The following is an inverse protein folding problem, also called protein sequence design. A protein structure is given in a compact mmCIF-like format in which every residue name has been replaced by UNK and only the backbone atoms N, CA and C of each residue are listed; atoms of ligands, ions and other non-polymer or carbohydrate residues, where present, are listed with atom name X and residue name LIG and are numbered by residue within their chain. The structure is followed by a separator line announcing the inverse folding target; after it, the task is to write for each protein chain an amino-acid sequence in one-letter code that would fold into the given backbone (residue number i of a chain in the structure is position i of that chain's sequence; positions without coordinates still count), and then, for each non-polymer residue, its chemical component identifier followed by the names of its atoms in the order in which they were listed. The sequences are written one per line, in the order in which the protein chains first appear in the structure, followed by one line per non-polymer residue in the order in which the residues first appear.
data_IF_734759747518
#
_entry.id   IF_734759747518
#
_cell.length_a   1.000
_cell.length_b   1.000
_cell.length_c   1.000
_cell.angle_alpha   90.00
_cell.angle_beta   90.00
_cell.angle_gamma   90.00
#
_symmetry.space_group_name_H-M   'P 1'
#
loop_
_entity.id
_entity.type
_entity.pdbx_description
1 polymer ?
#
# COMPACT_ATOMS: atom_id res chain seq x y z
N UNK A 1 -10.14 8.72 10.47
CA UNK A 1 -10.88 8.66 9.26
C UNK A 1 -11.32 9.32 8.28
N UNK A 2 -12.19 10.08 8.88
CA UNK A 2 -13.36 11.39 8.46
C UNK A 2 -12.85 12.62 8.30
N UNK A 3 -11.76 12.95 9.18
CA UNK A 3 -11.59 14.75 9.54
C UNK A 3 -11.78 15.34 7.90
N UNK A 4 -11.18 14.88 6.78
CA UNK A 4 -11.56 15.29 5.57
C UNK A 4 -12.49 16.12 5.32
N UNK A 5 -13.85 15.05 6.06
CA UNK A 5 -14.91 15.58 5.45
C UNK A 5 -15.42 16.45 6.32
N UNK A 6 -14.65 16.62 8.11
CA UNK A 6 -15.47 17.70 8.63
C UNK A 6 -14.95 18.88 8.21
N UNK A 7 -13.48 18.99 7.36
CA UNK A 7 -13.01 20.36 6.85
C UNK A 7 -13.48 20.62 5.60
N UNK A 8 -14.55 19.30 4.89
CA UNK A 8 -14.43 20.31 3.86
C UNK A 8 -16.07 20.24 3.62
N UNK A 9 -17.10 20.14 4.96
CA UNK A 9 -18.01 20.81 5.78
C UNK A 9 -17.70 22.58 6.25
N UNK A 10 -16.58 22.72 6.72
CA UNK A 10 -15.85 23.86 7.45
C UNK A 10 -15.55 24.77 6.15
N UNK A 11 -15.07 24.47 5.12
CA UNK A 11 -14.67 25.18 4.56
C UNK A 11 -15.69 25.39 3.65
N UNK A 12 -16.80 24.78 3.22
CA UNK A 12 -17.85 25.06 2.43
C UNK A 12 -19.03 26.13 2.90
N UNK A 13 -18.85 25.92 4.66
CA UNK A 13 -19.23 27.19 5.61
C UNK A 13 -18.94 28.48 5.02
N UNK A 14 -17.34 28.04 5.34
CA UNK A 14 -15.97 29.56 4.91
C UNK A 14 -16.50 30.09 3.98
N UNK A 15 -17.30 29.35 2.52
CA UNK A 15 -17.11 29.75 1.34
C UNK A 15 -18.44 30.17 0.81
N UNK A 16 -19.41 29.84 1.67
CA UNK A 16 -21.11 30.55 2.15
C UNK A 16 -21.49 29.42 0.66
N UNK A 17 -20.82 28.82 0.55
CA UNK A 17 -21.15 27.69 -0.49
C UNK A 17 -22.78 26.92 -0.18
N UNK A 18 -23.78 26.64 -0.49
CA UNK A 18 -24.84 25.70 0.22
C UNK A 18 -24.54 24.25 -0.19
N UNK A 19 -23.61 23.91 -0.59
CA UNK A 19 -23.22 22.41 -0.74
C UNK A 19 -21.78 22.16 -0.81
N UNK A 20 -21.45 20.83 -0.23
CA UNK A 20 -19.95 20.32 -0.36
C UNK A 20 -19.60 19.37 -2.31
N UNK A 21 -18.82 20.38 -2.50
CA UNK A 21 -18.74 19.94 -4.06
C UNK A 21 -17.05 19.63 -4.02
N UNK A 22 -17.06 18.57 -5.02
CA UNK A 22 -15.02 18.03 -4.99
C UNK A 22 -14.19 18.95 -4.72
N UNK A 23 -14.63 20.40 -4.91
CA UNK A 23 -13.46 21.40 -4.60
C UNK A 23 -13.38 21.20 -3.28
N UNK A 24 -13.91 21.31 -2.15
CA UNK A 24 -13.84 21.77 -0.62
C UNK A 24 -13.05 20.14 -0.18
N UNK A 25 -13.50 18.74 -1.43
CA UNK A 25 -12.65 17.86 -0.47
C UNK A 25 -11.19 17.64 -0.84
N UNK A 26 -10.99 18.43 -2.17
CA UNK A 26 -9.35 18.75 -2.54
C UNK A 26 -8.60 19.42 -1.98
N UNK A 27 -9.47 20.25 -1.07
CA UNK A 27 -9.33 21.44 -0.02
C UNK A 27 -8.77 21.25 0.88
N UNK A 28 -9.57 20.26 1.24
CA UNK A 28 -8.98 19.58 2.86
C UNK A 28 -8.32 18.30 2.80
N UNK A 29 -8.16 18.00 2.00
CA UNK A 29 -7.18 16.58 1.81
C UNK A 29 -5.69 16.97 1.13
N UNK A 30 -5.68 18.77 1.06
CA UNK A 30 -4.57 19.04 0.41
C UNK A 30 -4.23 19.78 1.91
N UNK A 31 -5.53 20.21 2.53
CA UNK A 31 -4.91 20.95 4.01
C UNK A 31 -4.31 19.83 5.52
N UNK A 32 -4.67 18.64 4.80
CA UNK A 32 -4.93 17.86 6.13
C UNK A 32 -3.04 16.88 6.05
N UNK A 33 -3.21 16.68 4.32
CA UNK A 33 -2.02 15.55 4.21
C UNK A 33 -0.91 16.22 4.26
N UNK A 34 0.26 15.84 5.09
CA UNK A 34 1.86 16.33 4.84
C UNK A 34 2.63 15.75 3.27
N UNK A 35 1.36 14.50 2.26
CA UNK A 35 1.85 14.88 0.87
C UNK A 35 2.10 15.52 0.04
N UNK A 36 0.75 17.12 0.10
CA UNK A 36 0.53 17.83 -0.66
C UNK A 36 1.27 18.59 -0.62
N UNK A 37 1.78 19.02 1.12
CA UNK A 37 2.87 20.19 1.22
C UNK A 37 4.11 19.48 1.45
N UNK A 38 4.68 18.40 1.30
CA UNK A 38 6.04 18.14 0.23
C UNK A 38 6.08 18.11 -0.97
N UNK A 39 5.01 18.02 -1.72
CA UNK A 39 4.55 18.38 -3.59
C UNK A 39 4.77 19.39 -4.22
N UNK A 40 3.31 20.60 -3.21
CA UNK A 40 3.18 21.64 -3.74
C UNK A 40 3.84 23.36 -3.32
N UNK A 41 4.18 22.94 -2.44
CA UNK A 41 4.82 24.02 -1.93
C UNK A 41 3.75 24.75 -1.27
N UNK A 42 3.92 25.17 0.03
CA UNK A 42 2.73 26.53 0.60
C UNK A 42 1.94 27.12 0.20
N UNK A 43 2.92 28.52 -0.79
CA UNK A 43 2.74 29.31 -1.03
C UNK A 43 1.91 29.70 -2.70
N UNK A 44 2.15 28.68 -3.39
CA UNK A 44 1.28 28.70 -4.33
C UNK A 44 -0.39 27.95 -4.50
N UNK A 45 -0.21 27.32 -3.53
CA UNK A 45 -1.93 26.72 -3.80
C UNK A 45 -2.73 27.69 -2.97
N UNK A 46 -2.14 28.45 -1.80
CA UNK A 46 -2.77 29.09 -1.13
C UNK A 46 -3.34 30.25 -1.69
N UNK A 47 -2.61 30.96 -3.08
CA UNK A 47 -3.06 31.89 -4.47
C UNK A 47 -3.79 31.40 -5.01
N UNK A 48 -3.31 30.33 -5.47
CA UNK A 48 -4.57 29.48 -6.35
C UNK A 48 -6.21 29.13 -5.47
N UNK A 49 -6.04 28.75 -4.48
CA UNK A 49 -7.34 28.74 -3.48
C UNK A 49 -7.66 29.92 -3.71
N UNK A 50 -7.29 30.80 -3.43
CA UNK A 50 -8.29 32.04 -3.24
C UNK A 50 -8.50 32.76 -5.02
N UNK A 51 -8.06 32.83 -5.46
CA UNK A 51 -8.00 33.23 -7.06
C UNK A 51 -9.68 32.23 -7.42
N UNK A 52 -9.37 30.74 -7.13
CA UNK A 52 -10.41 29.78 -7.71
C UNK A 52 -11.69 30.33 -6.93
N UNK A 53 -11.34 30.79 -5.58
CA UNK A 53 -12.97 31.01 -4.63
C UNK A 53 -13.70 32.33 -5.27
N UNK A 54 -12.39 33.11 -5.32
CA UNK A 54 -13.27 34.61 -5.84
C UNK A 54 -13.56 35.14 -7.39
N UNK A 55 -13.54 33.89 -8.23
CA UNK A 55 -14.05 33.79 -9.69
C UNK A 55 -15.13 33.00 -9.53
N UNK A 56 -15.00 31.53 -9.05
CA UNK A 56 -16.06 30.42 -9.23
C UNK A 56 -17.07 30.36 -8.34
N UNK A 57 -16.67 31.25 -6.75
CA UNK A 57 -18.19 31.26 -5.73
C UNK A 57 -18.70 32.74 -5.62
N UNK A 58 -19.99 33.05 -5.72
CA UNK A 58 -20.97 33.73 -5.08
C UNK A 58 -21.13 33.32 -4.08
N UNK A 59 -21.26 34.48 -3.48
CA UNK A 59 -21.43 34.65 -2.09
C UNK A 59 -23.06 34.19 -1.93
N UNK A 60 -23.36 33.18 -1.75
CA UNK A 60 -24.54 32.97 -1.37
C UNK A 60 -25.06 33.03 0.33
N UNK A 61 -26.15 32.97 0.24
CA UNK A 61 -26.56 33.40 1.81
C UNK A 61 -26.93 31.66 2.31
N UNK A 62 -26.52 32.10 3.52
CA UNK A 62 -25.94 30.58 4.29
C UNK A 62 -27.24 29.97 5.09
N UNK A 63 -26.60 28.96 4.05
CA UNK A 63 -28.25 27.22 5.30
C UNK A 63 -27.39 26.89 5.65
N UNK A 64 -27.74 26.57 7.35
CA UNK A 64 -27.43 25.91 8.24
C UNK A 64 -27.06 23.94 7.61
N UNK A 65 -28.08 23.96 6.63
CA UNK A 65 -27.40 22.29 6.20
C UNK A 65 -26.91 21.92 5.06
N UNK A 66 -25.89 22.35 4.69
CA UNK A 66 -24.69 22.36 3.91
C UNK A 66 -24.65 20.64 3.44
N UNK A 67 -25.58 20.52 2.25
CA UNK A 67 -25.35 18.70 1.85
C UNK A 67 -24.53 18.57 0.86
N UNK A 68 -24.06 17.31 0.51
CA UNK A 68 -22.83 16.69 -0.45
C UNK A 68 -23.51 17.07 -1.87
N UNK A 69 -22.91 17.31 -2.77
CA UNK A 69 -23.37 17.40 -4.30
C UNK A 69 -23.94 16.28 -4.76
N UNK A 70 -24.89 16.33 -5.46
CA UNK A 70 -24.95 14.88 -6.14
C UNK A 70 -24.15 14.71 -7.22
N UNK A 71 -22.85 15.19 -7.54
CA UNK A 71 -21.92 14.28 -8.33
C UNK A 71 -20.88 13.68 -7.51
N UNK A 72 -20.86 14.35 -6.28
CA UNK A 72 -20.13 13.74 -5.20
C UNK A 72 -20.53 13.13 -4.39
N UNK A 73 -21.82 12.72 -4.38
CA UNK A 73 -22.52 11.78 -3.75
C UNK A 73 -22.77 10.35 -4.57
N UNK A 74 -23.18 10.62 -6.12
CA UNK A 74 -22.92 9.32 -6.89
C UNK A 74 -20.89 8.85 -7.07
N UNK A 75 -19.85 10.04 -6.86
CA UNK A 75 -18.54 9.40 -6.56
C UNK A 75 -18.30 8.80 -5.62
N UNK A 76 -19.13 8.81 -4.19
CA UNK A 76 -18.73 8.36 -3.09
C UNK A 76 -19.61 6.56 -3.15
N UNK A 77 -21.05 6.76 -3.94
CA UNK A 77 -21.56 5.35 -4.20
C UNK A 77 -20.56 4.75 -4.76
N UNK A 78 -19.62 5.21 -5.68
CA UNK A 78 -19.19 4.43 -6.63
C UNK A 78 -17.79 3.83 -6.40
N UNK A 79 -17.87 4.39 -5.34
CA UNK A 79 -16.42 3.61 -4.61
C UNK A 79 -16.46 2.38 -3.88
N UNK A 80 -15.66 1.95 -4.39
CA UNK A 80 -15.87 0.28 -4.08
C UNK A 80 -16.07 0.14 -2.05
N UNK A 81 -16.92 -0.68 -1.70
CA UNK A 81 -17.15 -0.79 -0.34
C UNK A 81 -16.43 -1.40 0.99
N UNK A 82 -15.05 -1.61 0.37
CA UNK A 82 -13.74 -1.69 1.33
C UNK A 82 -13.28 -0.69 2.03
N UNK A 83 -13.09 -0.32 2.79
CA UNK A 83 -12.36 1.06 4.05
C UNK A 83 -11.35 2.16 3.15
N UNK A 84 -11.88 3.26 2.82
CA UNK A 84 -11.13 3.71 1.90
C UNK A 84 -10.15 4.76 2.89
N UNK A 85 -9.07 4.22 3.12
CA UNK A 85 -8.37 5.31 3.72
C UNK A 85 -7.99 6.93 2.72
N UNK A 86 -7.29 7.95 2.92
CA UNK A 86 -7.12 9.09 2.44
C UNK A 86 -6.54 9.08 1.56
N UNK A 87 -5.57 8.14 1.32
CA UNK A 87 -4.51 7.39 -0.15
C UNK A 87 -5.63 7.32 -0.90
N UNK A 88 -6.23 6.25 -1.24
CA UNK A 88 -6.97 5.35 -1.65
C UNK A 88 -8.17 6.65 -2.35
N UNK A 89 -8.47 7.47 -1.24
CA UNK A 89 -9.66 8.78 -1.82
C UNK A 89 -9.01 9.54 -2.69
N UNK A 90 -7.69 9.68 -2.60
CA UNK A 90 -6.74 10.86 -3.16
C UNK A 90 -6.45 10.21 -4.80
N UNK A 91 -5.94 9.20 -4.90
CA UNK A 91 -6.20 8.28 -6.18
C UNK A 91 -7.41 8.23 -6.55
N UNK A 92 -8.51 7.67 -6.08
CA UNK A 92 -9.82 8.01 -6.77
C UNK A 92 -9.87 9.29 -7.69
N UNK A 93 -10.29 9.94 -6.38
CA UNK A 93 -10.19 11.66 -6.94
C UNK A 93 -9.44 12.47 -8.59
N UNK A 94 -7.89 11.34 -8.14
CA UNK A 94 -7.33 11.71 -9.31
C UNK A 94 -7.82 10.93 -10.61
N UNK A 95 -8.26 9.78 -10.50
CA UNK A 95 -8.65 9.15 -11.38
C UNK A 95 -10.36 9.82 -11.81
N UNK A 96 -10.86 10.36 -11.18
CA UNK A 96 -11.93 10.82 -11.36
C UNK A 96 -12.05 12.04 -12.41
N UNK A 97 -12.70 11.70 -13.74
CA UNK A 97 -12.60 12.58 -14.63
C UNK A 97 -13.57 14.17 -14.32
N UNK A 98 -12.83 14.90 -13.41
CA UNK A 98 -13.29 15.90 -12.93
C UNK A 98 -12.33 16.69 -14.14
N UNK A 99 -13.07 17.95 -14.89
CA UNK A 99 -12.26 19.14 -15.27
C UNK A 99 -11.83 19.80 -14.34
N UNK A 100 -12.68 20.17 -13.45
CA UNK A 100 -11.37 20.87 -12.18
C UNK A 100 -10.23 20.80 -11.65
N UNK A 101 -9.79 18.74 -11.35
CA UNK A 101 -9.09 18.32 -10.69
C UNK A 101 -7.92 18.25 -12.11
N UNK A 102 -8.02 18.69 -13.38
CA UNK A 102 -7.09 18.77 -14.60
C UNK A 102 -6.65 20.55 -14.46
N UNK A 103 -7.82 21.24 -14.31
CA UNK A 103 -7.18 22.80 -14.25
C UNK A 103 -6.37 22.90 -12.87
N UNK A 104 -6.66 22.00 -11.49
CA UNK A 104 -6.00 22.30 -10.22
C UNK A 104 -4.58 22.19 -10.98
N UNK A 105 -4.32 20.84 -11.31
CA UNK A 105 -3.00 20.24 -11.54
C UNK A 105 -2.35 20.88 -12.77
N UNK A 106 -2.90 21.44 -13.55
CA UNK A 106 -2.57 22.23 -14.97
C UNK A 106 -1.49 23.89 -13.90
N UNK A 107 -2.70 23.88 -13.22
CA UNK A 107 -2.25 25.86 -12.73
C UNK A 107 -1.30 25.56 -11.29
N UNK A 108 -1.48 24.67 -10.84
CA UNK A 108 -0.48 24.59 -9.95
C UNK A 108 0.80 24.17 -9.71
N UNK A 109 0.80 23.04 -10.87
CA UNK A 109 1.97 22.44 -11.50
C UNK A 109 3.31 22.94 -12.58
N UNK A 110 2.13 23.76 -13.39
CA UNK A 110 2.55 24.40 -14.58
C UNK A 110 2.21 23.21 -15.90
N UNK A 111 2.11 22.20 -15.47
CA UNK A 111 2.15 21.01 -16.16
C UNK A 111 1.43 21.16 -17.43
N UNK A 112 2.21 21.41 -18.89
CA UNK A 112 1.28 21.29 -19.79
C UNK A 112 0.62 20.09 -20.33
N UNK A 113 -0.58 20.20 -20.68
CA UNK A 113 -1.85 19.51 -21.41
C UNK A 113 -1.44 17.87 -21.50
N UNK A 114 -0.22 17.88 -22.15
CA UNK A 114 0.11 16.55 -22.31
C UNK A 114 0.73 15.84 -21.40
N UNK A 115 1.38 16.89 -20.79
CA UNK A 115 1.89 16.09 -19.44
C UNK A 115 1.10 15.31 -18.30
N UNK A 116 0.06 16.21 -18.38
CA UNK A 116 -1.10 15.46 -17.46
C UNK A 116 -1.82 14.67 -18.27
N UNK A 117 -1.74 13.95 -19.35
CA UNK A 117 -2.51 13.06 -19.86
C UNK A 117 -1.11 11.88 -19.42
N UNK A 118 0.02 12.17 -19.93
CA UNK A 118 1.31 10.90 -19.04
C UNK A 118 0.74 10.52 -17.45
N UNK A 119 1.05 11.67 -16.95
CA UNK A 119 0.94 11.72 -15.10
C UNK A 119 -0.36 10.57 -15.39
N UNK A 120 -1.84 10.96 -15.91
CA UNK A 120 -2.83 10.24 -15.80
C UNK A 120 -2.82 8.95 -16.39
N UNK A 121 -1.85 8.33 -17.65
CA UNK A 121 -1.25 7.42 -17.82
C UNK A 121 -0.40 6.28 -16.62
N UNK A 122 0.23 7.25 -16.11
CA UNK A 122 1.06 6.68 -14.94
C UNK A 122 0.19 6.72 -13.88
N UNK A 123 -0.68 7.59 -13.72
CA UNK A 123 -1.59 7.08 -12.34
C UNK A 123 -2.50 6.13 -12.60
N UNK A 124 -3.19 5.65 -13.36
CA UNK A 124 -4.10 4.59 -13.92
C UNK A 124 -3.18 3.10 -13.55
N UNK A 125 -2.11 3.28 -14.18
CA UNK A 125 -0.84 1.97 -14.12
C UNK A 125 -0.22 2.11 -12.42
N UNK A 126 -0.64 2.84 -11.48
CA UNK A 126 -0.70 2.85 -10.34
C UNK A 126 -1.69 1.84 -9.07
N UNK A 127 -2.63 1.65 -9.89
CA UNK A 127 -3.58 0.74 -9.60
C UNK A 127 -2.83 -0.75 -8.86
N UNK A 128 -3.25 -1.48 -7.68
CA UNK A 128 -2.70 -2.18 -6.71
C UNK A 128 -1.78 -3.05 -7.60
N UNK A 129 -0.11 -2.01 -7.07
CA UNK A 129 1.14 -2.72 -6.43
C UNK A 129 1.29 -2.09 -5.35
N UNK A 130 1.13 -3.06 -3.82
CA UNK A 130 1.46 -2.58 -2.83
C UNK A 130 2.99 -2.39 -2.81
N UNK A 131 3.36 -0.92 -2.19
CA UNK A 131 4.92 -0.59 -2.28
C UNK A 131 5.10 -1.75 -1.42
N UNK A 132 5.78 -2.54 -2.03
CA UNK A 132 6.36 -3.54 -1.07
C UNK A 132 8.25 -3.49 -2.03
N UNK A 133 9.04 -3.66 -1.34
CA UNK A 133 10.66 -3.70 -1.76
C UNK A 133 10.68 -3.73 -3.09
N UNK A 134 10.81 -2.80 -4.03
CA UNK A 134 10.81 -2.77 -5.54
C UNK A 134 12.05 -4.12 -6.17
N UNK A 135 12.95 -3.55 -5.67
CA UNK A 135 13.92 -4.70 -6.36
C UNK A 135 13.65 -5.77 -6.05
N UNK A 136 13.21 -6.86 -5.55
CA UNK A 136 13.17 -8.22 -5.76
C UNK A 136 11.90 -9.08 -5.52
N UNK A 137 10.85 -8.38 -5.82
CA UNK A 137 9.47 -8.91 -5.33
C UNK A 137 9.12 -9.59 -6.62
N UNK A 138 9.78 -10.05 -7.52
CA UNK A 138 9.40 -11.16 -8.33
C UNK A 138 9.97 -12.51 -7.47
N UNK A 139 11.37 -12.46 -7.22
CA UNK A 139 12.14 -13.42 -6.82
C UNK A 139 11.23 -13.89 -5.32
N UNK A 140 11.18 -12.72 -4.35
CA UNK A 140 10.65 -12.90 -2.70
C UNK A 140 9.41 -12.37 -2.40
N UNK A 141 8.18 -12.65 -1.54
CA UNK A 141 7.34 -11.76 -1.23
C UNK A 141 6.84 -12.61 0.03
N UNK A 142 6.56 -11.19 0.94
CA UNK A 142 5.91 -11.92 2.29
C UNK A 142 5.29 -12.88 2.34
N UNK A 143 5.57 -13.25 3.44
CA UNK A 143 4.53 -14.57 3.29
C UNK A 143 3.18 -14.47 4.13
N UNK A 144 2.41 -14.13 3.11
CA UNK A 144 1.26 -13.54 3.26
C UNK A 144 -0.03 -14.71 4.02
N UNK A 145 -0.60 -15.06 5.33
CA UNK A 145 -1.47 -15.65 5.40
C UNK A 145 -2.52 -15.16 5.22
N UNK A 146 -3.12 -14.91 4.45
CA UNK A 146 -4.88 -14.73 4.18
C UNK A 146 -5.81 -15.78 4.41
N UNK A 147 -6.45 -15.98 5.35
CA UNK A 147 -7.71 -16.71 5.81
C UNK A 147 -7.69 -18.69 6.55
N UNK A 148 -8.08 -18.70 7.06
CA UNK A 148 -8.12 -20.17 7.28
C UNK A 148 -7.55 -20.63 8.32
N UNK A 149 -7.30 -20.22 9.81
CA UNK A 149 -6.10 -21.02 10.28
C UNK A 149 -6.90 -22.27 11.50
N UNK A 150 -8.06 -22.00 11.43
CA UNK A 150 -8.91 -22.93 12.30
C UNK A 150 -8.86 -24.27 12.25
N UNK A 151 -8.50 -24.82 10.46
CA UNK A 151 -8.84 -26.33 10.24
C UNK A 151 -7.47 -27.12 10.00
N UNK A 152 -5.93 -26.70 11.18
CA UNK A 152 -4.95 -27.15 11.05
C UNK A 152 -4.74 -27.86 12.25
N UNK A 153 -6.00 -28.31 12.71
CA UNK A 153 -5.69 -29.51 13.74
C UNK A 153 -4.19 -30.50 13.70
N UNK A 154 -3.36 -30.39 14.85
CA UNK A 154 -2.04 -31.06 14.99
C UNK A 154 -0.90 -31.03 14.29
N UNK A 155 -0.04 -30.19 14.25
CA UNK A 155 0.95 -29.71 14.03
C UNK A 155 1.93 -29.09 14.96
N UNK A 156 1.78 -29.01 16.30
CA UNK A 156 2.22 -27.72 17.37
C UNK A 156 3.62 -28.45 17.37
N UNK A 157 4.39 -29.57 17.50
CA UNK A 157 5.43 -30.22 17.86
C UNK A 157 6.38 -29.90 16.92
N UNK A 158 5.98 -29.98 15.32
CA UNK A 158 6.56 -29.73 14.32
C UNK A 158 7.25 -28.14 14.16
N UNK A 159 5.75 -27.29 14.98
CA UNK A 159 6.40 -25.63 15.10
C UNK A 159 7.66 -25.20 16.27
N UNK A 160 7.44 -26.46 17.32
CA UNK A 160 8.21 -26.33 18.06
C UNK A 160 9.82 -26.76 17.72
N UNK A 161 9.62 -27.74 17.10
CA UNK A 161 10.79 -28.72 16.05
C UNK A 161 11.78 -26.89 15.49
N UNK A 162 11.09 -26.66 14.50
CA UNK A 162 11.19 -25.43 13.49
C UNK A 162 12.06 -24.04 14.67
N UNK A 163 10.91 -23.70 15.63
CA UNK A 163 11.62 -22.44 16.39
C UNK A 163 13.16 -23.18 17.20
N UNK A 164 13.07 -24.48 17.49
CA UNK A 164 14.41 -24.99 18.03
C UNK A 164 15.67 -24.82 17.00
N UNK A 165 15.50 -24.90 16.12
CA UNK A 165 16.26 -25.27 14.95
C UNK A 165 16.62 -23.91 14.77
N UNK A 166 15.99 -23.40 14.38
CA UNK A 166 16.22 -21.81 13.70
C UNK A 166 16.42 -20.65 14.99
N UNK A 167 16.56 -20.72 16.05
CA UNK A 167 17.25 -20.38 17.49
C UNK A 167 18.63 -21.11 17.72
N UNK A 168 18.87 -21.78 17.20
CA UNK A 168 20.82 -22.77 16.99
C UNK A 168 21.26 -21.31 16.86
N UNK A 169 22.92 -20.98 17.18
CA UNK A 169 24.10 -20.91 16.59
C UNK A 169 24.85 -21.31 15.31
N UNK A 170 24.81 -22.54 15.27
CA UNK A 170 25.14 -23.55 14.22
C UNK A 170 24.23 -24.35 13.29
N UNK A 171 23.96 -24.66 12.61
CA UNK A 171 22.99 -24.94 11.69
C UNK A 171 21.72 -24.79 12.00
N UNK A 172 21.43 -23.72 11.62
CA UNK A 172 20.12 -23.04 12.17
C UNK A 172 18.73 -23.12 10.75
N UNK A 173 18.95 -23.71 9.74
CA UNK A 173 18.37 -23.90 8.19
C UNK A 173 17.75 -25.19 8.73
N UNK A 174 16.23 -25.23 9.41
CA UNK A 174 15.43 -26.59 9.11
C UNK A 174 15.33 -26.96 7.74
N UNK A 175 15.58 -28.10 7.63
CA UNK A 175 14.74 -28.88 6.41
C UNK A 175 13.39 -29.62 6.76
N UNK A 176 12.29 -29.66 6.29
CA UNK A 176 10.83 -30.19 5.98
C UNK A 176 10.92 -31.34 5.08
N UNK A 177 11.21 -32.72 5.66
CA UNK A 177 11.28 -33.72 4.94
C UNK A 177 10.26 -34.36 4.67
N UNK A 178 9.29 -35.24 4.51
CA UNK A 178 8.63 -35.98 3.47
C UNK A 178 7.83 -36.02 2.55
N UNK A 179 7.19 -37.05 1.60
CA UNK A 179 6.25 -36.95 0.76
C UNK A 179 5.18 -35.60 0.53
N UNK A 180 5.15 -35.63 -1.24
CA UNK A 180 4.42 -34.92 -1.50
C UNK A 180 2.92 -35.29 -1.00
N UNK A 181 2.07 -33.86 -0.33
CA UNK A 181 0.97 -34.03 -0.03
C UNK A 181 0.44 -34.08 1.94
N UNK A 182 1.85 -34.24 1.97
CA UNK A 182 1.73 -34.48 3.78
C UNK A 182 2.16 -33.22 5.27
N UNK A 183 1.52 -32.29 3.59
CA UNK A 183 1.05 -30.85 4.20
C UNK A 183 2.03 -30.00 4.90
N UNK A 184 3.26 -30.06 4.44
CA UNK A 184 4.41 -29.39 4.77
C UNK A 184 4.54 -27.95 4.41
N UNK A 185 3.48 -27.31 3.63
CA UNK A 185 2.92 -25.79 3.67
C UNK A 185 1.93 -25.53 4.54
N UNK A 186 1.18 -26.36 5.20
CA UNK A 186 0.41 -26.42 6.65
C UNK A 186 1.13 -26.22 7.72
N UNK A 187 2.57 -26.56 7.69
CA UNK A 187 3.31 -26.80 8.85
C UNK A 187 4.11 -24.65 8.93
N UNK A 188 4.08 -25.21 8.24
CA UNK A 188 4.86 -23.14 7.77
C UNK A 188 3.66 -22.31 7.95
N UNK A 189 2.46 -22.20 7.51
CA UNK A 189 1.46 -21.67 7.51
C UNK A 189 1.10 -21.16 9.19
N UNK A 190 0.71 -22.50 9.95
CA UNK A 190 0.93 -22.53 11.23
C UNK A 190 2.06 -22.05 12.07
N UNK A 191 3.36 -22.44 11.65
CA UNK A 191 4.12 -21.52 11.93
C UNK A 191 4.28 -20.17 12.09
N UNK A 192 3.48 -19.68 11.19
CA UNK A 192 4.09 -18.28 10.42
C UNK A 192 2.60 -17.46 11.86
N UNK A 193 1.70 -18.31 11.80
CA UNK A 193 0.59 -17.70 13.36
C UNK A 193 1.29 -18.03 14.33
N UNK A 194 2.20 -19.19 14.56
CA UNK A 194 2.85 -19.33 16.02
C UNK A 194 3.69 -18.24 15.99
N UNK A 195 4.71 -17.73 15.11
CA UNK A 195 6.01 -16.18 15.48
C UNK A 195 4.73 -14.62 15.83
N UNK A 196 3.43 -14.84 15.13
CA UNK A 196 2.62 -13.64 15.14
C UNK A 196 2.13 -13.86 16.25
N UNK A 197 1.24 -14.90 16.27
CA UNK A 197 0.70 -15.14 17.80
C UNK A 197 1.94 -15.01 19.26
N UNK A 198 2.64 -15.60 19.03
CA UNK A 198 3.85 -15.21 20.54
C UNK A 198 4.75 -14.46 20.19
N UNK A 199 4.88 -13.57 19.22
CA UNK A 199 5.89 -12.56 18.99
C UNK A 199 7.42 -13.32 19.28
N UNK A 200 7.33 -14.42 18.44
CA UNK A 200 8.65 -15.13 18.91
C UNK A 200 10.19 -14.21 18.31
N UNK A 201 10.95 -14.25 19.55
CA UNK A 201 12.51 -13.88 18.78
C UNK A 201 13.44 -14.75 19.26
N UNK A 202 14.20 -14.34 17.37
CA UNK A 202 14.96 -15.49 17.18
C UNK A 202 16.44 -15.22 17.16
N UNK A 203 17.40 -15.46 17.83
CA UNK A 203 18.65 -14.49 18.78
C UNK A 203 18.20 -13.47 18.80
N UNK A 204 17.47 -13.04 20.22
CA UNK A 204 16.94 -11.60 20.29
C UNK A 204 16.47 -11.07 19.06
N UNK A 205 16.09 -11.32 17.97
CA UNK A 205 15.51 -10.17 16.74
C UNK A 205 14.25 -10.81 16.32
N UNK A 206 13.12 -10.24 15.99
CA UNK A 206 12.01 -10.48 15.65
C UNK A 206 12.35 -10.80 14.47
N UNK A 207 11.88 -11.55 13.48
CA UNK A 207 11.63 -11.69 12.07
C UNK A 207 10.80 -11.98 11.45
N UNK A 208 11.03 -11.62 10.07
CA UNK A 208 9.59 -12.43 8.99
C UNK A 208 9.99 -12.77 7.80
N UNK A 209 8.60 -13.69 7.86
CA UNK A 209 8.85 -14.68 6.92
C UNK A 209 8.74 -14.52 5.29
N UNK A 210 9.38 -14.98 4.66
CA UNK A 210 9.46 -14.39 3.21
C UNK A 210 9.54 -15.49 2.32
N UNK A 211 8.97 -16.06 1.16
CA UNK A 211 8.47 -16.79 0.33
C UNK A 211 10.01 -16.56 -1.19
N UNK A 212 10.56 -17.80 -1.23
CA UNK A 212 11.19 -17.62 -2.67
C UNK A 212 10.25 -17.87 -3.74
N UNK A 213 10.51 -17.66 -4.74
CA UNK A 213 10.08 -18.11 -5.74
C UNK A 213 10.87 -18.66 -6.80
N UNK A 214 11.20 -20.03 -6.90
CA UNK A 214 12.72 -20.54 -7.07
C UNK A 214 12.50 -20.72 -8.30
N UNK A 215 11.19 -20.76 -9.43
CA UNK A 215 11.22 -20.90 -10.56
C UNK A 215 11.82 -19.13 -10.97
N UNK A 216 11.76 -18.29 -10.38
CA UNK A 216 12.15 -17.18 -10.90
C UNK A 216 13.64 -16.79 -10.78
N UNK A 217 14.23 -17.56 -9.74
CA UNK A 217 15.13 -17.85 -9.31
C UNK A 217 16.29 -18.08 -10.29
N UNK A 218 15.81 -19.44 -10.62
CA UNK A 218 16.80 -20.06 -11.50
C UNK A 218 16.87 -19.20 -13.32
N UNK A 219 15.56 -18.78 -13.23
CA UNK A 219 15.89 -18.19 -14.34
C UNK A 219 16.98 -16.62 -14.15
N UNK A 220 17.08 -16.39 -13.19
CA UNK A 220 17.78 -14.92 -13.29
C UNK A 220 18.85 -15.32 -12.57
N UNK A 221 19.59 -16.66 -12.55
CA UNK A 221 20.99 -17.34 -12.31
C UNK A 221 21.05 -17.88 -13.81
N UNK A 222 20.96 -17.74 -14.52
CA UNK A 222 21.14 -18.10 -15.87
C UNK A 222 21.64 -16.88 -16.85
N UNK A 223 20.35 -15.67 -16.33
CA UNK A 223 20.41 -14.60 -17.73
C UNK A 223 21.05 -13.08 -16.92
N UNK A 224 21.35 -13.27 -15.38
CA UNK A 224 21.63 -12.00 -14.58
C UNK A 224 22.47 -12.17 -13.14
N UNK A 225 23.86 -12.63 -13.86
CA UNK A 225 24.72 -13.15 -12.46
C UNK A 225 24.60 -11.64 -11.60
N UNK A 226 24.71 -10.49 -11.80
CA UNK A 226 25.12 -9.13 -11.11
C UNK A 226 23.70 -9.00 -10.16
N UNK A 227 22.31 -9.94 -10.76
CA UNK A 227 21.52 -9.35 -9.93
C UNK A 227 20.94 -10.41 -8.96
N UNK A 228 21.90 -11.75 -9.34
CA UNK A 228 22.29 -12.81 -8.03
C UNK A 228 22.97 -12.72 -6.84
N UNK A 229 23.86 -11.95 -6.96
CA UNK A 229 24.93 -11.27 -6.26
C UNK A 229 24.34 -10.44 -5.16
N UNK A 230 23.77 -9.24 -5.92
CA UNK A 230 23.07 -7.91 -4.90
C UNK A 230 21.98 -8.56 -4.34
N UNK A 231 21.19 -9.92 -4.99
CA UNK A 231 20.09 -10.80 -4.10
C UNK A 231 20.79 -11.63 -2.92
N UNK A 232 21.70 -12.07 -2.60
CA UNK A 232 22.39 -12.60 -1.71
C UNK A 232 22.92 -11.35 -0.85
N UNK A 233 24.00 -10.15 -1.27
CA UNK A 233 24.30 -9.57 -0.48
C UNK A 233 23.05 -8.75 0.42
N UNK A 234 21.80 -8.70 -0.52
CA UNK A 234 20.39 -7.99 0.24
C UNK A 234 20.00 -8.89 1.68
N UNK A 235 20.34 -10.16 1.19
CA UNK A 235 19.69 -11.23 2.03
C UNK A 235 20.79 -11.26 3.38
N UNK A 236 22.15 -10.88 3.40
CA UNK A 236 23.20 -10.90 4.42
C UNK A 236 22.98 -9.54 5.22
N UNK A 237 22.48 -8.36 4.49
CA UNK A 237 22.23 -7.08 5.17
C UNK A 237 20.30 -7.40 6.17
N UNK A 238 19.97 -7.89 5.80
CA UNK A 238 18.78 -8.41 6.19
C UNK A 238 18.66 -9.50 6.82
N UNK A 239 19.49 -8.72 8.20
CA UNK A 239 19.25 -10.42 9.27
C UNK A 239 18.35 -10.97 9.38
N UNK A 240 16.92 -10.28 9.93
CA UNK A 240 15.06 -10.08 10.24
C UNK A 240 14.37 -10.87 9.37
N UNK A 241 15.23 -11.55 8.21
CA UNK A 241 14.29 -12.07 7.23
C UNK A 241 14.67 -14.17 7.31
N UNK A 242 13.37 -14.67 7.20
CA UNK A 242 13.50 -16.12 7.46
C UNK A 242 13.02 -16.33 6.05
N UNK A 243 13.73 -16.68 5.11
CA UNK A 243 13.17 -17.46 4.07
C UNK A 243 12.77 -18.82 3.54
N UNK A 244 11.56 -19.04 2.97
CA UNK A 244 11.32 -20.14 2.87
C UNK A 244 11.51 -20.33 1.38
N UNK A 245 12.08 -21.43 0.94
CA UNK A 245 12.87 -22.34 0.17
C UNK A 245 11.70 -23.36 -0.17
N UNK A 246 10.79 -23.54 -1.07
CA UNK A 246 9.61 -24.61 -1.62
C UNK A 246 10.47 -25.01 -2.68
N UNK A 247 10.13 -26.67 -2.64
CA UNK A 247 11.17 -27.10 -3.16
C UNK A 247 12.47 -26.91 -3.58
N UNK A 248 13.06 -26.96 -2.64
CA UNK A 248 15.00 -26.86 -2.69
C UNK A 248 15.98 -27.77 -3.32
N UNK A 249 15.05 -28.95 -3.58
CA UNK A 249 15.54 -29.57 -4.37
C UNK A 249 16.01 -29.45 -5.56
N UNK A 250 15.16 -28.75 -6.36
CA UNK A 250 15.52 -28.04 -7.40
C UNK A 250 17.21 -27.40 -7.68
N UNK A 251 17.65 -26.39 -6.55
CA UNK A 251 18.69 -25.88 -6.11
C UNK A 251 20.12 -26.96 -6.57
N UNK A 252 19.69 -28.10 -6.32
CA UNK A 252 20.71 -29.22 -6.46
C UNK A 252 20.52 -30.40 -7.87
#
# INVERSE_FOLDING_TARGET
FFLFLIYSKILASLFKNNSITFFHIICSLILQSNLFKLIIGKKNLLKFLQLYIKNNFKQTQLNYNILFSYTLFKFFNNLNKSFINTWKLTINLLQYKSILFKYILIYLFKIKSNTYNLINSIIFKFNDKPINNLYFNNLIKPFNYKSNFYNIINRKSDCVYLYEILNRKIIRNPILLGDFGIGKNSIIKKFSFFIEKFKLKFNNITKNLWILNIVTLLKYIKTNNLYIKKFFKFLQENKNIILICPKIEILF
#
